data_IF_712291070556
#
_entry.id   IF_712291070556
#
_cell.length_a   1.000
_cell.length_b   1.000
_cell.length_c   1.000
_cell.angle_alpha   90.00
_cell.angle_beta   90.00
_cell.angle_gamma   90.00
#
_symmetry.space_group_name_H-M   'P 1'
#
loop_
_entity.id
_entity.type
_entity.pdbx_description
1 polymer ?
#
# COMPACT_ATOMS: atom_id res chain seq x y z
N UNK A 1 170.13 -64.28 22.72
CA UNK A 1 171.11 -64.15 23.23
C UNK A 1 171.00 -63.27 24.11
N UNK A 2 171.10 -64.15 25.47
CA UNK A 2 170.67 -63.45 26.79
C UNK A 2 172.05 -62.86 27.40
N UNK A 3 171.23 -61.61 27.36
CA UNK A 3 172.94 -60.84 27.94
C UNK A 3 171.81 -60.16 29.40
N UNK A 4 172.82 -61.43 30.33
CA UNK A 4 172.96 -60.88 31.60
C UNK A 4 172.76 -59.56 32.24
N UNK A 5 171.81 -58.79 32.60
CA UNK A 5 171.85 -57.36 32.91
C UNK A 5 173.26 -57.05 33.57
N UNK A 6 174.16 -56.57 33.12
CA UNK A 6 175.08 -55.88 34.20
C UNK A 6 174.30 -54.85 35.17
N UNK A 7 174.34 -55.45 36.41
CA UNK A 7 173.95 -54.68 37.39
C UNK A 7 174.59 -53.18 37.51
N UNK A 8 174.17 -52.26 37.54
CA UNK A 8 174.77 -50.91 37.27
C UNK A 8 174.86 -50.31 39.05
N UNK A 9 176.19 -50.65 39.68
CA UNK A 9 176.39 -49.95 40.59
C UNK A 9 176.74 -48.78 40.83
N UNK A 10 176.20 -47.91 41.60
CA UNK A 10 176.64 -46.32 42.20
C UNK A 10 177.53 -46.51 43.30
N UNK A 11 178.36 -45.73 43.58
CA UNK A 11 179.07 -45.29 44.85
C UNK A 11 177.58 -45.09 45.64
N UNK A 12 177.97 -45.82 47.22
CA UNK A 12 177.39 -44.67 48.19
C UNK A 12 177.42 -43.86 48.75
N UNK A 13 176.74 -43.31 48.72
CA UNK A 13 176.69 -41.41 49.11
C UNK A 13 177.98 -40.92 50.36
N UNK A 14 177.64 -42.42 51.60
CA UNK A 14 178.51 -41.89 53.17
C UNK A 14 179.47 -43.08 52.84
N UNK A 15 179.96 -43.99 52.39
CA UNK A 15 181.01 -44.91 52.47
C UNK A 15 181.91 -45.12 51.41
N UNK A 16 181.24 -45.31 50.01
CA UNK A 16 182.07 -44.86 48.62
C UNK A 16 181.84 -46.20 48.38
N UNK A 17 181.41 -47.35 48.96
CA UNK A 17 180.97 -49.00 48.62
C UNK A 17 180.05 -48.93 47.63
N UNK A 18 180.43 -49.71 46.36
CA UNK A 18 179.36 -49.84 44.93
C UNK A 18 178.13 -50.87 46.15
N UNK A 19 177.00 -49.80 45.69
CA UNK A 19 175.46 -49.91 46.04
C UNK A 19 174.84 -50.45 44.73
N UNK A 20 174.40 -51.82 44.34
CA UNK A 20 174.35 -52.60 43.42
C UNK A 20 172.59 -52.00 43.16
N UNK A 21 172.32 -51.06 41.87
CA UNK A 21 171.09 -50.26 41.53
C UNK A 21 170.11 -51.33 41.22
N UNK A 22 168.50 -50.66 41.66
CA UNK A 22 167.57 -51.00 40.66
C UNK A 22 167.28 -51.04 39.30
N UNK A 23 167.21 -51.90 38.78
CA UNK A 23 166.40 -52.15 37.13
C UNK A 23 165.36 -51.83 36.86
N UNK A 24 164.47 -50.57 36.85
CA UNK A 24 163.18 -50.06 36.93
C UNK A 24 162.90 -48.34 37.25
N UNK A 25 161.51 -48.09 37.23
CA UNK A 25 160.94 -47.41 37.33
C UNK A 25 160.97 -46.63 38.93
N UNK A 26 162.09 -45.89 39.50
CA UNK A 26 162.07 -45.70 41.40
C UNK A 26 163.39 -44.54 41.31
N UNK A 27 163.43 -44.14 42.58
CA UNK A 27 164.55 -43.29 42.78
C UNK A 27 165.79 -44.17 43.24
N UNK A 28 166.39 -44.02 42.04
CA UNK A 28 167.66 -44.50 42.53
C UNK A 28 168.73 -44.51 44.18
N UNK A 29 169.09 -45.84 44.70
CA UNK A 29 169.95 -46.13 45.89
C UNK A 29 170.85 -45.39 45.90
N UNK A 30 170.53 -44.43 47.12
CA UNK A 30 171.84 -43.41 47.28
C UNK A 30 173.03 -44.06 48.57
N UNK A 31 172.31 -45.03 49.07
CA UNK A 31 173.00 -45.42 50.31
C UNK A 31 173.12 -47.15 50.42
N UNK A 32 174.29 -47.38 50.64
CA UNK A 32 174.29 -49.54 51.15
C UNK A 32 173.03 -49.45 52.45
N UNK A 33 172.66 -51.22 51.41
CA UNK A 33 171.60 -51.38 52.37
C UNK A 33 172.08 -52.74 53.35
N UNK A 34 173.41 -53.56 53.14
CA UNK A 34 174.45 -54.33 53.65
C UNK A 34 174.57 -54.56 55.14
N UNK A 35 173.86 -53.12 55.56
CA UNK A 35 174.07 -53.00 57.10
C UNK A 35 173.16 -52.48 57.52
N UNK A 36 172.01 -52.58 57.56
CA UNK A 36 170.67 -52.42 58.28
C UNK A 36 170.37 -50.95 57.66
N UNK A 37 171.07 -49.77 56.65
CA UNK A 37 170.34 -48.65 56.91
C UNK A 37 171.58 -47.70 57.64
N UNK A 38 172.69 -48.36 58.14
CA UNK A 38 173.76 -48.04 58.72
C UNK A 38 174.46 -46.30 58.27
N UNK A 39 174.70 -46.74 56.76
CA UNK A 39 174.98 -45.27 55.80
C UNK A 39 173.98 -44.21 55.99
N UNK A 40 172.95 -44.70 55.83
CA UNK A 40 171.72 -44.13 55.49
C UNK A 40 171.82 -43.06 57.15
N UNK A 41 171.24 -43.68 57.96
CA UNK A 41 171.62 -43.15 59.42
C UNK A 41 173.20 -42.55 59.56
N UNK A 42 174.17 -43.00 59.25
CA UNK A 42 175.56 -42.37 59.74
C UNK A 42 175.67 -40.95 58.99
N UNK A 43 174.97 -41.02 57.49
CA UNK A 43 175.02 -39.03 56.93
C UNK A 43 173.77 -38.77 57.48
N UNK A 44 172.39 -39.10 58.08
CA UNK A 44 171.52 -38.25 58.61
C UNK A 44 172.46 -37.57 59.65
N UNK A 45 172.69 -38.24 60.69
CA UNK A 45 173.29 -38.01 61.96
C UNK A 45 174.38 -36.92 61.67
N UNK A 46 175.48 -37.11 60.92
CA UNK A 46 176.45 -36.54 59.98
C UNK A 46 175.56 -34.87 59.55
N UNK A 47 174.72 -35.39 59.12
CA UNK A 47 173.88 -33.80 58.50
C UNK A 47 173.56 -32.86 59.54
N UNK A 48 172.77 -33.85 60.61
CA UNK A 48 172.01 -33.41 61.86
C UNK A 48 173.30 -32.63 62.20
N UNK A 49 174.53 -33.58 62.88
CA UNK A 49 175.42 -32.68 63.79
C UNK A 49 175.79 -31.33 62.92
N UNK A 50 176.35 -31.34 61.77
CA UNK A 50 176.93 -30.39 60.86
C UNK A 50 175.63 -28.87 60.94
N UNK A 51 174.26 -29.73 60.67
CA UNK A 51 173.22 -28.59 60.74
C UNK A 51 173.10 -28.10 62.04
N UNK A 52 173.27 -28.82 63.80
CA UNK A 52 173.26 -28.07 64.02
C UNK A 52 174.55 -27.49 65.23
N UNK A 53 175.83 -27.62 64.35
CA UNK A 53 177.12 -27.07 65.17
C UNK A 53 177.24 -25.58 64.99
N UNK A 54 177.21 -24.86 66.57
CA UNK A 54 177.38 -23.44 66.54
C UNK A 54 178.57 -22.92 65.60
N UNK A 55 178.29 -21.88 65.59
CA UNK A 55 179.34 -20.92 64.51
C UNK A 55 179.02 -21.70 63.17
N UNK A 56 180.32 -20.91 62.51
CA UNK A 56 180.32 -20.64 61.20
C UNK A 56 179.56 -21.79 60.01
N UNK A 57 180.68 -23.07 60.45
CA UNK A 57 180.26 -24.08 59.71
C UNK A 57 178.82 -24.67 60.03
N UNK A 58 177.80 -24.64 61.15
CA UNK A 58 176.62 -24.69 60.98
C UNK A 58 175.74 -23.97 60.27
N UNK A 59 176.42 -22.42 60.04
CA UNK A 59 175.49 -21.76 58.79
C UNK A 59 175.78 -21.96 57.50
N UNK A 60 177.03 -22.84 57.22
CA UNK A 60 177.46 -23.07 56.09
C UNK A 60 176.42 -24.22 55.93
N UNK A 61 176.79 -25.09 56.53
CA UNK A 61 175.61 -26.20 56.29
C UNK A 61 174.70 -25.79 55.66
N UNK A 62 173.43 -24.71 56.28
CA UNK A 62 172.27 -24.40 56.07
C UNK A 62 171.94 -24.25 55.39
N UNK A 63 173.13 -22.89 54.70
CA UNK A 63 173.37 -22.22 53.34
C UNK A 63 173.15 -23.57 52.29
N UNK A 64 174.03 -24.30 52.34
CA UNK A 64 174.11 -25.46 51.45
C UNK A 64 172.78 -26.46 51.04
N UNK A 65 172.04 -26.52 52.06
CA UNK A 65 170.61 -27.25 51.67
C UNK A 65 169.59 -26.30 51.21
N UNK A 66 169.99 -24.73 51.73
CA UNK A 66 168.84 -23.72 50.95
C UNK A 66 169.78 -23.18 49.21
N UNK A 67 171.02 -23.94 48.72
CA UNK A 67 171.13 -24.02 47.76
C UNK A 67 170.56 -25.32 46.79
N UNK A 68 170.73 -26.53 47.49
CA UNK A 68 170.00 -27.80 47.02
C UNK A 68 168.71 -27.49 46.93
N UNK A 69 168.05 -26.97 47.97
CA UNK A 69 166.57 -26.33 47.70
C UNK A 69 165.94 -25.59 46.58
N UNK A 70 167.16 -24.70 46.03
CA UNK A 70 167.19 -23.66 44.98
C UNK A 70 167.45 -24.80 43.74
N UNK A 71 168.68 -24.97 43.89
CA UNK A 71 168.61 -26.06 42.78
C UNK A 71 167.13 -27.38 42.63
N UNK A 72 166.81 -27.38 43.38
CA UNK A 72 165.59 -28.33 43.23
C UNK A 72 164.35 -27.99 42.67
N UNK A 73 164.22 -26.68 43.38
CA UNK A 73 163.19 -25.70 42.77
C UNK A 73 163.39 -25.22 41.11
N UNK A 74 164.97 -25.13 40.33
CA UNK A 74 165.08 -25.09 39.33
C UNK A 74 164.65 -25.81 38.41
N UNK A 75 165.10 -27.29 39.00
CA UNK A 75 165.01 -28.53 37.99
C UNK A 75 163.38 -28.48 37.42
N UNK A 76 162.68 -28.44 39.18
CA UNK A 76 161.23 -28.77 38.91
C UNK A 76 160.54 -27.45 37.87
N UNK A 77 161.15 -26.27 38.01
CA UNK A 77 161.20 -24.93 37.28
C UNK A 77 161.35 -25.37 35.21
N UNK A 78 162.37 -25.84 35.49
CA UNK A 78 162.98 -25.89 34.17
C UNK A 78 161.96 -26.76 33.74
N UNK A 79 161.56 -28.53 34.47
CA UNK A 79 161.17 -29.88 33.94
C UNK A 79 160.00 -29.08 33.68
N UNK A 80 159.05 -28.35 34.28
CA UNK A 80 157.66 -27.62 34.03
C UNK A 80 157.81 -26.74 32.74
N UNK A 81 158.52 -25.38 32.63
CA UNK A 81 158.86 -24.50 31.45
C UNK A 81 159.28 -25.58 29.98
N UNK A 82 160.25 -26.91 30.66
CA UNK A 82 160.57 -27.57 29.16
C UNK A 82 158.84 -28.35 28.68
N UNK A 83 158.13 -28.72 29.76
CA UNK A 83 156.87 -29.52 29.71
C UNK A 83 156.11 -28.03 28.45
N UNK A 84 156.30 -26.90 29.01
CA UNK A 84 155.12 -26.15 28.32
C UNK A 84 155.41 -25.42 27.26
N UNK A 85 156.82 -25.05 27.36
CA UNK A 85 157.86 -24.23 25.85
C UNK A 85 158.49 -25.60 24.89
N UNK A 86 158.18 -26.71 25.54
CA UNK A 86 159.02 -27.62 24.55
C UNK A 86 157.81 -27.82 23.31
N UNK A 87 158.55 -27.79 22.04
CA UNK A 87 157.38 -28.04 20.80
C UNK A 87 155.73 -28.60 21.24
N UNK A 88 156.05 -29.96 21.78
CA UNK A 88 155.15 -30.68 22.07
C UNK A 88 154.26 -30.16 23.15
N UNK A 89 154.74 -29.24 23.84
CA UNK A 89 154.05 -28.54 24.87
C UNK A 89 152.95 -27.77 24.83
N UNK A 90 153.81 -26.62 23.64
CA UNK A 90 153.01 -25.85 22.85
C UNK A 90 151.99 -26.44 21.47
N UNK A 91 152.41 -27.62 20.99
CA UNK A 91 151.52 -28.17 20.50
C UNK A 91 150.68 -28.73 20.82
N UNK A 92 150.29 -29.08 22.73
CA UNK A 92 148.95 -29.66 22.77
C UNK A 92 148.38 -28.25 23.61
N UNK A 93 149.00 -27.20 23.77
CA UNK A 93 148.20 -26.29 24.26
C UNK A 93 147.69 -25.47 22.94
N UNK A 94 148.09 -25.66 21.67
CA UNK A 94 147.00 -25.11 20.74
C UNK A 94 146.03 -26.16 20.68
N UNK A 95 146.16 -27.28 20.46
CA UNK A 95 145.09 -28.39 19.83
C UNK A 95 144.11 -28.54 21.06
N UNK A 96 144.40 -28.02 22.42
CA UNK A 96 143.38 -27.40 23.50
C UNK A 96 142.46 -26.40 23.00
N UNK A 97 143.25 -25.30 22.64
CA UNK A 97 143.25 -24.07 21.85
C UNK A 97 141.94 -24.60 21.25
N UNK A 98 142.47 -25.06 20.01
CA UNK A 98 141.41 -25.23 18.84
C UNK A 98 140.40 -26.23 19.13
N UNK A 99 140.66 -27.15 20.27
CA UNK A 99 139.66 -28.07 20.62
C UNK A 99 138.54 -26.99 21.75
N UNK A 100 138.59 -26.56 22.21
CA UNK A 100 138.08 -24.93 23.03
C UNK A 100 137.13 -24.22 22.01
N UNK A 101 138.00 -23.48 20.68
CA UNK A 101 137.56 -22.88 19.89
C UNK A 101 136.53 -23.70 18.91
N UNK A 102 136.77 -24.84 18.49
CA UNK A 102 135.51 -25.81 18.28
C UNK A 102 134.52 -26.08 18.74
N UNK A 103 134.50 -26.25 20.04
CA UNK A 103 132.95 -26.59 20.53
C UNK A 103 132.80 -25.20 20.72
N UNK A 104 133.17 -24.88 21.24
CA UNK A 104 132.66 -22.87 21.48
C UNK A 104 131.77 -22.41 19.79
N UNK A 105 132.81 -22.90 18.65
CA UNK A 105 131.28 -22.74 17.59
C UNK A 105 130.98 -23.42 17.30
N UNK A 106 131.02 -24.60 17.69
CA UNK A 106 129.79 -25.48 17.56
C UNK A 106 128.59 -25.11 18.66
N UNK A 107 128.93 -24.41 19.65
CA UNK A 107 127.81 -24.17 20.45
C UNK A 107 127.08 -23.04 19.97
N UNK A 108 127.66 -22.14 19.36
CA UNK A 108 127.27 -20.51 18.74
C UNK A 108 126.38 -21.25 17.25
N UNK A 109 126.70 -22.74 16.53
CA UNK A 109 126.12 -23.11 15.43
C UNK A 109 124.89 -23.40 16.08
N UNK A 110 125.06 -24.21 17.09
CA UNK A 110 123.75 -25.07 17.52
C UNK A 110 122.61 -23.80 18.43
N UNK A 111 123.15 -22.61 18.85
CA UNK A 111 122.45 -21.44 19.24
C UNK A 111 121.51 -20.89 18.13
N UNK A 112 122.45 -20.63 17.00
CA UNK A 112 121.86 -20.07 15.77
C UNK A 112 120.73 -21.10 14.82
N UNK A 113 121.03 -22.33 14.98
CA UNK A 113 120.08 -23.06 14.83
C UNK A 113 118.38 -23.25 15.28
N UNK A 114 119.45 -23.46 16.60
CA UNK A 114 117.74 -23.37 17.46
C UNK A 114 117.09 -21.92 17.51
N UNK A 115 118.02 -20.78 17.54
CA UNK A 115 116.79 -19.15 17.27
C UNK A 115 116.76 -19.59 15.84
N UNK A 116 116.69 -19.75 15.05
CA UNK A 116 116.30 -19.60 13.06
C UNK A 116 115.17 -20.48 13.63
N UNK A 117 114.89 -22.43 14.67
CA UNK A 117 113.67 -23.17 14.52
C UNK A 117 112.75 -22.20 15.46
N UNK A 118 113.01 -21.87 16.43
CA UNK A 118 112.14 -20.76 17.09
C UNK A 118 111.36 -19.79 16.64
N UNK A 119 112.42 -19.17 15.08
CA UNK A 119 111.99 -17.85 14.91
C UNK A 119 110.59 -18.53 13.50
N UNK A 120 110.91 -19.92 12.94
CA UNK A 120 109.77 -20.39 11.94
C UNK A 120 109.10 -20.81 12.37
N UNK A 121 109.08 -21.42 13.95
CA UNK A 121 108.03 -21.56 14.80
C UNK A 121 107.34 -20.98 15.08
N UNK A 122 107.59 -20.14 15.33
CA UNK A 122 106.53 -18.57 16.10
C UNK A 122 106.25 -18.09 14.53
N UNK A 123 106.55 -17.68 12.98
CA UNK A 123 106.34 -17.30 11.82
C UNK A 123 105.45 -18.39 11.65
N UNK A 124 105.32 -19.45 11.86
CA UNK A 124 104.52 -20.66 11.39
C UNK A 124 103.08 -20.45 12.48
N UNK A 125 103.69 -20.03 14.03
CA UNK A 125 102.20 -19.97 14.74
C UNK A 125 101.53 -18.20 14.40
N UNK A 126 101.96 -17.18 14.25
CA UNK A 126 101.56 -16.26 13.51
C UNK A 126 101.12 -16.34 12.28
N UNK A 127 100.98 -17.04 11.54
CA UNK A 127 100.24 -17.52 10.30
C UNK A 127 98.94 -17.71 10.47
N UNK A 128 99.02 -19.23 11.40
CA UNK A 128 98.09 -20.33 11.90
C UNK A 128 96.83 -18.91 12.57
N UNK A 129 97.25 -18.12 13.51
CA UNK A 129 96.31 -17.43 14.35
C UNK A 129 95.82 -16.36 13.58
N UNK A 130 96.51 -15.77 12.33
CA UNK A 130 96.16 -15.08 10.80
C UNK A 130 95.11 -15.64 10.31
N UNK A 131 95.00 -16.90 10.26
CA UNK A 131 94.18 -17.58 9.20
C UNK A 131 92.65 -17.77 10.24
N UNK A 132 93.20 -18.31 11.31
CA UNK A 132 91.93 -18.83 12.64
C UNK A 132 91.44 -17.07 12.64
N UNK A 133 91.83 -16.44 13.03
CA UNK A 133 91.29 -14.61 12.79
C UNK A 133 90.37 -14.49 12.02
N UNK A 134 90.92 -14.72 10.65
CA UNK A 134 90.30 -14.29 9.74
C UNK A 134 89.29 -15.07 8.86
N UNK A 135 89.27 -16.50 9.69
CA UNK A 135 87.87 -17.59 9.79
C UNK A 135 86.99 -17.38 10.51
N UNK A 136 87.15 -16.64 11.86
CA UNK A 136 86.33 -16.11 12.68
C UNK A 136 86.03 -14.86 12.14
N UNK A 137 86.01 -13.87 11.65
CA UNK A 137 85.71 -12.87 11.08
C UNK A 137 84.48 -13.44 9.97
N UNK A 138 84.97 -14.18 8.81
CA UNK A 138 84.08 -14.49 8.15
C UNK A 138 83.07 -15.11 8.42
N UNK A 139 82.95 -15.92 9.88
CA UNK A 139 82.22 -16.83 10.51
C UNK A 139 81.22 -15.67 10.99
N UNK A 140 81.60 -14.77 11.28
CA UNK A 140 80.92 -14.01 12.05
C UNK A 140 79.87 -12.93 11.22
N UNK A 141 80.89 -12.82 10.34
CA UNK A 141 79.98 -11.79 9.05
C UNK A 141 78.65 -12.83 7.84
N UNK A 142 78.93 -14.15 8.15
CA UNK A 142 78.37 -14.83 7.76
C UNK A 142 77.00 -15.33 8.59
N UNK A 143 77.17 -15.45 9.87
CA UNK A 143 76.48 -15.21 10.95
C UNK A 143 75.37 -13.47 10.78
N UNK A 144 76.30 -12.71 10.88
CA UNK A 144 75.36 -11.59 10.55
C UNK A 144 74.46 -11.36 9.47
N UNK A 145 74.75 -11.76 8.23
CA UNK A 145 74.27 -11.92 7.06
C UNK A 145 72.78 -12.79 7.42
N UNK A 146 73.09 -14.21 8.54
CA UNK A 146 71.90 -14.86 8.29
C UNK A 146 71.19 -14.40 8.72
N UNK A 147 71.24 -13.90 10.41
CA UNK A 147 70.02 -12.66 11.07
C UNK A 147 69.57 -11.62 10.18
N UNK A 148 70.37 -11.26 9.72
CA UNK A 148 69.55 -9.94 8.88
C UNK A 148 68.45 -10.76 7.55
N UNK A 149 69.03 -11.76 7.09
CA UNK A 149 67.78 -12.17 6.37
C UNK A 149 66.35 -12.69 7.58
N UNK A 150 67.10 -13.55 8.50
CA UNK A 150 65.90 -14.07 9.32
C UNK A 150 64.83 -12.77 9.66
N UNK A 151 66.05 -11.42 10.37
CA UNK A 151 64.90 -10.59 10.41
C UNK A 151 64.23 -10.01 9.35
N UNK A 152 64.71 -9.76 8.06
CA UNK A 152 64.17 -9.21 6.67
C UNK A 152 63.03 -10.61 6.66
N UNK A 153 62.74 -12.05 6.16
CA UNK A 153 62.15 -12.94 6.32
C UNK A 153 61.26 -12.83 7.45
N UNK A 154 61.06 -12.39 8.61
CA UNK A 154 60.48 -12.62 9.48
C UNK A 154 59.19 -11.16 9.83
N UNK A 155 59.72 -9.68 9.07
CA UNK A 155 59.29 -8.43 8.53
C UNK A 155 57.84 -9.05 7.74
N UNK A 156 58.77 -9.41 6.59
CA UNK A 156 57.89 -10.34 5.23
C UNK A 156 56.75 -10.88 5.86
N UNK A 157 56.93 -11.67 7.00
CA UNK A 157 55.97 -13.01 7.35
C UNK A 157 55.05 -12.57 8.02
N UNK A 158 54.94 -11.26 9.00
CA UNK A 158 54.95 -10.62 9.77
C UNK A 158 53.30 -9.40 9.07
N UNK A 159 54.04 -8.92 8.20
CA UNK A 159 53.01 -8.36 7.09
C UNK A 159 52.22 -8.92 6.26
N UNK A 160 52.55 -9.84 5.98
CA UNK A 160 51.92 -10.93 5.35
C UNK A 160 50.28 -11.52 6.05
N UNK A 161 50.83 -11.97 7.63
CA UNK A 161 49.51 -12.21 8.23
C UNK A 161 48.84 -11.16 8.63
N UNK A 162 49.45 -9.59 8.45
CA UNK A 162 48.81 -8.79 8.68
C UNK A 162 47.53 -8.06 7.74
N UNK A 163 48.29 -8.37 6.43
CA UNK A 163 47.30 -8.18 5.26
C UNK A 163 46.20 -9.63 5.27
N UNK A 164 46.85 -10.86 5.66
CA UNK A 164 45.66 -11.37 5.72
C UNK A 164 44.63 -11.31 6.60
N UNK A 165 44.89 -10.85 7.89
CA UNK A 165 43.76 -10.35 9.20
C UNK A 165 43.09 -9.35 8.26
N UNK A 166 43.35 -8.49 7.84
CA UNK A 166 42.84 -7.14 6.69
C UNK A 166 41.94 -7.77 6.22
N UNK A 167 42.56 -8.50 5.11
CA UNK A 167 41.61 -9.38 4.38
C UNK A 167 40.38 -9.85 4.74
N UNK A 168 40.66 -10.75 5.96
CA UNK A 168 39.71 -11.39 6.45
C UNK A 168 38.71 -10.89 7.48
N UNK A 169 38.77 -9.49 7.79
CA UNK A 169 38.32 -8.84 8.33
C UNK A 169 37.21 -7.80 7.38
N UNK A 170 37.98 -7.86 6.46
CA UNK A 170 36.98 -6.87 4.99
C UNK A 170 35.81 -7.57 4.53
N UNK A 171 36.23 -9.64 4.19
CA UNK A 171 35.83 -10.34 3.97
C UNK A 171 34.18 -10.76 5.45
N UNK A 172 35.03 -10.71 6.43
CA UNK A 172 33.74 -10.61 7.69
C UNK A 172 32.65 -9.18 7.18
N UNK A 173 33.23 -8.05 7.31
CA UNK A 173 32.45 -6.76 7.15
C UNK A 173 31.59 -6.91 5.65
N UNK A 174 31.75 -7.49 4.44
CA UNK A 174 31.32 -7.78 4.04
C UNK A 174 29.99 -8.76 3.92
N UNK A 175 30.60 -9.70 4.41
CA UNK A 175 29.35 -11.06 4.33
C UNK A 175 28.24 -10.35 5.55
N UNK A 176 28.77 -10.08 6.44
CA UNK A 176 27.58 -8.82 7.06
C UNK A 176 26.99 -8.10 6.64
N UNK A 177 27.40 -7.55 6.07
CA UNK A 177 26.53 -6.31 5.50
C UNK A 177 25.78 -6.98 4.01
N UNK A 178 25.93 -8.14 3.52
CA UNK A 178 24.52 -8.98 2.67
C UNK A 178 23.79 -9.41 3.28
N UNK A 179 24.52 -10.61 4.42
CA UNK A 179 23.51 -10.40 5.30
C UNK A 179 21.79 -10.09 5.89
N UNK A 180 22.80 -8.17 6.47
CA UNK A 180 22.27 -6.84 6.45
C UNK A 180 20.93 -7.05 5.46
N UNK A 181 21.52 -6.74 4.55
CA UNK A 181 20.81 -6.34 3.30
C UNK A 181 19.58 -7.78 2.91
N UNK A 182 20.12 -9.12 3.06
CA UNK A 182 19.06 -9.84 2.92
C UNK A 182 17.85 -9.68 4.10
N UNK A 183 18.15 -9.67 5.12
CA UNK A 183 17.20 -9.67 5.98
C UNK A 183 16.38 -8.88 6.11
N UNK A 184 16.95 -6.92 5.66
CA UNK A 184 15.94 -5.74 5.18
C UNK A 184 15.11 -6.77 3.66
N UNK A 185 15.87 -7.05 2.56
CA UNK A 185 14.80 -7.87 1.61
C UNK A 185 13.64 -8.78 2.10
N UNK A 186 13.92 -9.43 2.92
CA UNK A 186 13.23 -10.26 3.72
C UNK A 186 11.60 -9.55 3.89
N UNK A 187 12.34 -8.45 5.06
CA UNK A 187 11.52 -7.95 6.06
C UNK A 187 10.55 -6.83 4.62
N UNK A 188 11.55 -6.32 3.66
CA UNK A 188 10.15 -5.44 2.98
C UNK A 188 9.59 -6.15 1.94
N UNK A 189 9.81 -7.81 1.84
CA UNK A 189 8.96 -7.97 0.78
C UNK A 189 7.39 -8.56 1.83
N UNK A 190 7.97 -8.98 2.87
CA UNK A 190 7.00 -9.65 4.16
C UNK A 190 5.71 -8.19 4.26
N UNK A 191 6.40 -7.22 4.18
CA UNK A 191 5.55 -5.77 4.60
C UNK A 191 4.70 -5.51 3.20
N UNK A 192 5.40 -5.61 1.94
CA UNK A 192 4.97 -5.61 1.11
C UNK A 192 3.80 -6.89 0.29
N UNK A 193 3.89 -8.27 1.24
CA UNK A 193 3.09 -8.68 1.17
C UNK A 193 1.79 -8.56 1.92
N UNK A 194 2.17 -8.28 2.95
CA UNK A 194 0.64 -7.80 4.13
C UNK A 194 0.45 -6.50 3.69
N UNK A 195 0.97 -5.48 3.04
CA UNK A 195 0.15 -4.43 2.37
C UNK A 195 -0.51 -4.55 1.02
N UNK A 196 0.11 -5.81 0.39
CA UNK A 196 -1.07 -6.78 -0.66
C UNK A 196 -2.43 -7.37 -0.23
N UNK A 197 -2.30 -7.95 0.95
CA UNK A 197 -2.96 -8.44 1.63
C UNK A 197 -4.07 -7.75 1.89
N UNK A 198 -3.51 -6.43 2.77
CA UNK A 198 -4.69 -5.37 3.07
C UNK A 198 -5.48 -4.68 1.88
N UNK A 199 -4.85 -4.89 0.92
CA UNK A 199 -5.29 -3.67 -0.62
C UNK A 199 -6.60 -4.64 -1.00
N UNK A 200 -5.98 -6.25 -0.82
CA UNK A 200 -7.16 -7.20 -1.51
C UNK A 200 -8.30 -7.46 -0.51
N UNK A 201 -8.45 -7.05 0.74
CA UNK A 201 -9.04 -7.36 1.75
C UNK A 201 -9.91 -6.16 1.51
N UNK A 202 -9.50 -5.01 1.58
CA UNK A 202 -10.45 -3.77 0.76
C UNK A 202 -11.08 -3.71 -0.32
N UNK A 203 -10.77 -4.21 -1.30
CA UNK A 203 -10.38 -4.35 -3.27
C UNK A 203 -12.26 -5.43 -2.55
N UNK A 204 -11.86 -6.48 -1.46
CA UNK A 204 -12.85 -7.57 -1.83
C UNK A 204 -14.39 -6.45 -0.86
N UNK A 205 -14.19 -6.07 0.34
CA UNK A 205 -14.76 -4.91 1.23
C UNK A 205 -15.69 -4.17 0.30
N UNK A 206 -15.02 -3.30 -0.54
CA UNK A 206 -15.31 -2.46 -1.82
C UNK A 206 -16.56 -3.28 -2.72
N UNK A 207 -16.12 -4.44 -3.68
CA UNK A 207 -16.49 -5.16 -4.08
C UNK A 207 -18.06 -6.00 -3.15
N UNK A 208 -18.21 -6.07 -2.03
CA UNK A 208 -18.63 -6.38 -1.40
C UNK A 208 -20.24 -5.13 -1.18
N UNK A 209 -20.22 -3.74 -0.72
CA UNK A 209 -20.21 -2.91 -0.64
C UNK A 209 -21.27 -2.72 -1.68
N UNK A 210 -20.37 -2.89 -2.86
CA UNK A 210 -20.97 -2.28 -4.36
C UNK A 210 -22.39 -3.29 -4.73
N UNK A 211 -21.95 -4.63 -4.51
CA UNK A 211 -22.84 -5.90 -4.55
C UNK A 211 -24.32 -5.49 -3.63
N UNK A 212 -24.00 -5.08 -2.18
CA UNK A 212 -25.10 -4.50 -1.32
C UNK A 212 -26.44 -3.42 -1.81
N UNK A 213 -24.91 -2.38 -2.62
CA UNK A 213 -25.77 -1.09 -3.11
C UNK A 213 -26.22 -1.64 -4.49
N UNK A 214 -26.05 -2.62 -4.95
CA UNK A 214 -26.49 -3.03 -6.63
C UNK A 214 -27.89 -3.77 -6.12
N UNK A 215 -27.86 -4.56 -4.93
CA UNK A 215 -29.24 -5.30 -4.29
C UNK A 215 -30.26 -4.54 -3.95
N UNK A 216 -29.95 -3.67 -3.13
CA UNK A 216 -30.55 -2.34 -2.63
C UNK A 216 -31.32 -1.33 -3.40
N UNK A 217 -30.31 -0.83 -4.42
CA UNK A 217 -31.13 -0.45 -6.13
C UNK A 217 -32.31 -1.38 -6.65
N UNK A 218 -31.81 -2.55 -6.70
CA UNK A 218 -32.55 -3.23 -7.87
C UNK A 218 -34.14 -3.62 -6.82
N UNK A 219 -33.76 -3.76 -5.50
CA UNK A 219 -34.60 -3.85 -4.58
C UNK A 219 -36.05 -2.98 -4.64
N UNK A 220 -35.14 -1.61 -4.33
CA UNK A 220 -35.77 0.00 -4.59
C UNK A 220 -36.51 -0.13 -5.93
N UNK A 221 -36.24 -0.49 -6.92
CA UNK A 221 -36.79 -0.04 -8.40
C UNK A 221 -37.52 -1.40 -8.08
N UNK A 222 -37.68 -2.55 -7.29
CA UNK A 222 -39.09 -3.32 -7.82
C UNK A 222 -40.04 -2.85 -6.83
N UNK A 223 -39.92 -2.39 -5.53
CA UNK A 223 -40.52 -1.62 -5.07
C UNK A 223 -41.32 -0.54 -5.32
N UNK A 224 -40.68 0.57 -6.11
CA UNK A 224 -41.05 1.28 -7.02
C UNK A 224 -42.36 0.95 -8.24
N UNK A 225 -41.46 -0.08 -8.82
CA UNK A 225 -42.72 -0.84 -9.99
C UNK A 225 -43.72 -1.19 -9.39
N UNK A 226 -43.37 -2.06 -7.64
CA UNK A 226 -44.73 -2.43 -7.30
C UNK A 226 -45.61 -1.38 -6.65
N UNK A 227 -45.17 -0.47 -6.61
CA UNK A 227 -46.06 1.35 -6.05
C UNK A 227 -46.80 1.63 -7.45
N UNK A 228 -45.70 2.08 -8.47
CA UNK A 228 -46.64 2.06 -9.70
C UNK A 228 -47.68 1.31 -9.91
N UNK A 229 -47.39 -0.17 -10.00
CA UNK A 229 -48.99 -0.99 -10.58
C UNK A 229 -49.85 -1.00 -9.45
N UNK A 230 -49.84 -0.71 -8.07
CA UNK A 230 -50.82 -0.38 -7.42
C UNK A 230 -51.58 0.71 -7.15
N UNK A 231 -50.84 1.70 -7.87
CA UNK A 231 -51.53 3.12 -7.66
C UNK A 231 -52.04 3.09 -9.64
N UNK A 232 -51.91 2.22 -10.67
CA UNK A 232 -52.29 2.11 -11.95
C UNK A 232 -53.58 1.28 -11.39
N UNK A 233 -53.32 0.41 -10.62
CA UNK A 233 -54.56 -0.29 -10.08
C UNK A 233 -55.79 0.27 -9.40
N UNK A 234 -55.49 1.64 -8.65
CA UNK A 234 -56.07 2.08 -8.41
C UNK A 234 -57.14 3.23 -8.48
N UNK A 235 -56.54 3.84 -9.80
CA UNK A 235 -56.69 4.68 -10.82
C UNK A 235 -57.91 3.98 -11.76
N UNK A 236 -57.40 2.70 -12.03
CA UNK A 236 -58.50 1.73 -12.96
C UNK A 236 -59.48 1.57 -11.81
N UNK A 237 -59.71 1.41 -10.74
CA UNK A 237 -60.72 0.70 -9.42
C UNK A 237 -61.28 2.13 -9.63
N UNK A 238 -60.75 3.68 -10.02
CA UNK A 238 -61.36 4.81 -9.29
C UNK A 238 -62.16 5.52 -10.61
N UNK A 239 -61.71 4.75 -11.51
CA UNK A 239 -62.33 5.30 -12.79
C UNK A 239 -63.11 4.75 -13.28
N UNK A 240 -63.48 3.14 -12.72
CA UNK A 240 -64.44 1.91 -13.00
C UNK A 240 -66.28 2.94 -12.06
N UNK A 241 -65.59 3.33 -10.96
CA UNK A 241 -66.37 3.64 -9.61
C UNK A 241 -66.73 5.24 -10.40
N UNK A 242 -65.79 5.85 -11.18
CA UNK A 242 -66.71 7.14 -11.91
C UNK A 242 -67.59 6.43 -12.98
N UNK A 243 -67.11 6.11 -13.90
CA UNK A 243 -67.83 5.36 -14.95
C UNK A 243 -69.24 4.48 -14.48
N UNK A 244 -69.37 3.56 -13.48
CA UNK A 244 -70.38 3.26 -12.44
C UNK A 244 -71.62 4.72 -11.69
N UNK A 245 -70.85 5.49 -11.23
CA UNK A 245 -71.54 6.73 -10.74
C UNK A 245 -72.15 7.52 -11.94
N UNK A 246 -71.15 7.49 -13.02
CA UNK A 246 -71.89 8.64 -14.17
C UNK A 246 -73.15 7.43 -14.74
N UNK A 247 -72.90 5.93 -14.79
CA UNK A 247 -73.99 5.04 -15.43
C UNK A 247 -75.44 5.47 -14.64
N UNK A 248 -75.28 5.47 -13.06
CA UNK A 248 -76.22 5.52 -11.99
C UNK A 248 -76.33 7.19 -12.36
N UNK A 249 -76.02 8.17 -12.17
CA UNK A 249 -76.62 9.42 -12.46
C UNK A 249 -77.17 9.66 -13.88
N UNK A 250 -76.79 8.83 -14.97
CA UNK A 250 -77.52 8.50 -16.10
C UNK A 250 -78.88 7.82 -15.92
N UNK A 251 -78.62 7.09 -15.39
CA UNK A 251 -80.37 6.14 -15.20
C UNK A 251 -80.56 7.06 -14.07
N UNK A 252 -80.53 7.80 -13.06
CA UNK A 252 -81.64 8.75 -12.60
C UNK A 252 -82.29 9.72 -13.19
N UNK A 253 -81.41 10.43 -14.64
CA UNK A 253 -81.77 11.33 -15.01
C UNK A 253 -82.92 10.79 -16.02
N UNK A 254 -82.62 9.48 -16.90
CA UNK A 254 -83.28 8.89 -17.27
C UNK A 254 -84.66 8.04 -16.61
N UNK A 255 -84.66 7.68 -15.16
CA UNK A 255 -85.82 8.01 -14.28
C UNK A 255 -86.15 8.80 -13.95
N UNK A 256 -85.94 10.26 -14.14
CA UNK A 256 -86.31 11.40 -13.94
C UNK A 256 -87.64 12.03 -14.91
N UNK A 257 -86.48 11.63 -16.17
CA UNK A 257 -87.28 12.00 -17.35
C UNK A 257 -88.39 10.84 -18.01
N UNK A 258 -88.31 10.16 -17.35
CA UNK A 258 -90.01 9.09 -17.47
C UNK A 258 -90.72 9.63 -16.45
N UNK A 259 -90.43 9.81 -14.96
CA UNK A 259 -91.15 10.73 -14.12
C UNK A 259 -91.74 11.60 -14.42
N UNK A 260 -90.97 12.76 -15.30
CA UNK A 260 -92.10 14.25 -16.00
C UNK A 260 -92.62 13.57 -17.09
N UNK A 261 -92.61 12.72 -18.06
CA UNK A 261 -93.20 12.43 -18.93
C UNK A 261 -94.57 11.90 -18.67
N UNK A 262 -93.94 10.88 -17.61
CA UNK A 262 -95.37 9.78 -16.66
C UNK A 262 -96.46 11.26 -16.31
N UNK A 263 -95.92 12.08 -15.34
CA UNK A 263 -96.54 13.61 -14.53
C UNK A 263 -97.34 14.43 -16.51
N UNK A 264 -96.27 14.52 -17.02
CA UNK A 264 -97.00 14.72 -17.93
C UNK A 264 -97.91 14.10 -18.78
N UNK A 265 -97.77 12.94 -18.91
CA UNK A 265 -98.85 12.08 -19.55
C UNK A 265 -100.30 12.17 -17.96
N UNK A 266 -100.17 12.34 -16.92
CA UNK A 266 -101.11 12.65 -15.90
C UNK A 266 -101.76 13.68 -16.37
N UNK A 267 -101.49 14.65 -16.45
CA UNK A 267 -101.65 16.11 -16.50
C UNK A 267 -102.58 16.33 -17.80
N UNK A 268 -102.40 15.86 -18.91
CA UNK A 268 -102.90 15.74 -20.24
C UNK A 268 -103.84 15.05 -19.99
N UNK A 269 -104.32 13.70 -19.27
CA UNK A 269 -105.25 12.92 -18.74
C UNK A 269 -106.35 13.62 -17.77
N UNK A 270 -105.87 14.35 -17.25
CA UNK A 270 -106.85 15.03 -15.86
C UNK A 270 -107.44 16.47 -16.52
N UNK A 271 -106.60 16.97 -17.78
CA UNK A 271 -107.01 18.06 -18.74
C UNK A 271 -108.23 17.51 -19.34
N UNK A 272 -107.83 16.72 -19.99
CA UNK A 272 -109.28 15.76 -21.01
C UNK A 272 -109.75 15.39 -19.96
N UNK A 273 -110.35 14.52 -18.63
CA UNK A 273 -111.09 14.43 -17.94
C UNK A 273 -111.92 15.87 -17.53
N UNK A 274 -111.24 17.17 -17.08
CA UNK A 274 -111.58 18.56 -17.15
C UNK A 274 -112.61 19.16 -18.24
N UNK A 275 -111.98 18.68 -19.26
CA UNK A 275 -112.81 19.08 -20.63
C UNK A 275 -113.92 18.02 -21.03
N UNK A 276 -114.12 17.05 -20.62
CA UNK A 276 -115.02 15.64 -20.86
C UNK A 276 -116.24 15.96 -20.03
N UNK A 277 -115.99 16.74 -18.64
CA UNK A 277 -116.85 17.07 -17.63
C UNK A 277 -117.86 18.66 -17.88
N UNK A 278 -116.83 19.40 -18.85
CA UNK A 278 -117.26 20.68 -19.25
C UNK A 278 -118.37 20.54 -20.70
N UNK A 279 -117.90 19.77 -21.15
CA UNK A 279 -118.50 19.42 -22.20
C UNK A 279 -120.12 18.37 -22.03
N UNK A 280 -119.95 17.59 -21.00
CA UNK A 280 -121.11 17.42 -20.41
C UNK A 280 -122.04 17.98 -20.06
N UNK A 281 -121.36 19.19 -19.02
CA UNK A 281 -122.47 20.25 -18.29
C UNK A 281 -122.99 20.71 -19.31
N UNK A 282 -122.38 21.13 -20.59
CA UNK A 282 -122.78 22.25 -21.41
C UNK A 282 -123.97 21.04 -22.62
N UNK A 283 -123.42 20.00 -22.66
CA UNK A 283 -124.88 19.07 -23.45
C UNK A 283 -126.17 18.79 -22.23
N UNK A 284 -125.55 18.69 -20.98
CA UNK A 284 -126.63 18.50 -19.94
C UNK A 284 -127.80 20.28 -20.22
N UNK A 285 -126.52 20.85 -19.81
CA UNK A 285 -127.39 22.80 -20.15
C UNK A 285 -128.26 22.49 -21.52
N UNK A 286 -127.95 22.33 -23.09
CA UNK A 286 -128.33 22.64 -23.94
C UNK A 286 -129.66 21.54 -23.83
N UNK A 287 -129.73 19.94 -23.31
CA UNK A 287 -130.67 19.69 -23.00
C UNK A 287 -131.66 20.10 -22.26
N UNK A 288 -131.44 20.50 -21.32
CA UNK A 288 -132.66 21.65 -20.22
C UNK A 288 -133.45 22.57 -20.82
N UNK A 289 -132.59 23.62 -21.74
CA UNK A 289 -132.95 24.61 -22.27
C UNK A 289 -133.97 24.10 -23.60
N UNK A 290 -133.44 22.58 -24.33
CA UNK A 290 -134.27 21.97 -25.23
C UNK A 290 -135.59 21.56 -25.05
N UNK A 291 -135.92 21.40 -23.86
CA UNK A 291 -136.98 21.05 -22.83
C UNK A 291 -137.87 21.91 -22.63
N UNK A 292 -136.82 22.99 -22.26
CA UNK A 292 -138.01 24.00 -21.59
C UNK A 292 -138.23 25.06 -22.71
N UNK A 293 -137.64 24.83 -23.86
CA UNK A 293 -137.96 25.73 -25.39
C UNK A 293 -139.24 24.68 -25.84
N UNK A 294 -139.11 23.11 -25.91
CA UNK A 294 -140.37 22.37 -26.02
C UNK A 294 -141.57 22.90 -25.23
N UNK A 295 -141.77 22.73 -24.13
CA UNK A 295 -142.64 22.50 -23.14
C UNK A 295 -143.22 24.16 -23.03
N UNK A 296 -142.87 24.95 -23.24
CA UNK A 296 -142.88 26.62 -23.70
C UNK A 296 -143.53 26.24 -24.78
N UNK A 297 -142.97 25.53 -26.32
CA UNK A 297 -143.59 25.72 -27.43
C UNK A 297 -145.05 24.57 -27.79
N UNK A 298 -145.01 23.81 -26.68
CA UNK A 298 -146.45 23.07 -26.11
C UNK A 298 -147.17 23.79 -25.64
N UNK A 299 -146.61 24.79 -24.65
CA UNK A 299 -147.63 25.81 -23.87
C UNK A 299 -148.09 26.97 -25.38
N UNK A 300 -147.27 27.75 -26.20
CA UNK A 300 -147.99 28.21 -27.18
C UNK A 300 -148.59 27.87 -27.97
N UNK A 301 -148.62 26.63 -28.84
CA UNK A 301 -149.40 25.91 -29.31
C UNK A 301 -150.34 25.95 -28.83
N UNK A 302 -150.74 25.01 -27.74
CA UNK A 302 -151.87 24.83 -26.98
C UNK A 302 -152.97 26.20 -26.89
N UNK A 303 -152.39 26.85 -26.54
CA UNK A 303 -152.83 28.62 -26.08
C UNK A 303 -153.48 28.70 -27.28
N UNK A 304 -152.48 29.26 -28.69
CA UNK A 304 -152.68 29.18 -30.16
C UNK A 304 -154.14 28.58 -30.67
N UNK A 305 -154.44 27.46 -30.38
CA UNK A 305 -155.24 26.23 -30.46
C UNK A 305 -156.95 26.82 -30.01
N UNK A 306 -156.43 26.90 -28.49
CA UNK A 306 -157.18 27.29 -27.90
C UNK A 306 -158.17 29.34 -28.66
N UNK A 307 -157.20 29.80 -28.81
CA UNK A 307 -157.62 31.11 -29.23
C UNK A 307 -157.76 31.59 -30.76
N UNK A 308 -157.63 30.46 -31.60
CA UNK A 308 -158.14 29.86 -32.59
C UNK A 308 -159.38 29.21 -32.57
N UNK A 309 -159.55 28.15 -31.93
CA UNK A 309 -161.34 28.04 -31.22
C UNK A 309 -162.12 29.13 -30.84
N UNK A 310 -161.84 29.78 -29.90
CA UNK A 310 -162.23 30.85 -29.36
C UNK A 310 -163.08 31.95 -30.12
N UNK A 311 -161.70 32.47 -31.14
CA UNK A 311 -162.06 33.39 -32.18
C UNK A 311 -163.08 32.77 -33.62
N UNK A 312 -162.87 31.69 -33.34
CA UNK A 312 -163.80 30.87 -34.61
C UNK A 312 -165.38 30.94 -33.89
N UNK A 313 -165.66 30.25 -33.00
CA UNK A 313 -166.82 30.26 -32.25
C UNK A 313 -167.19 31.82 -32.21
N UNK A 314 -166.67 32.71 -32.01
CA UNK A 314 -166.84 34.09 -31.54
C UNK A 314 -167.84 34.46 -33.50
N UNK A 315 -166.36 34.22 -34.03
CA UNK A 315 -167.13 34.34 -35.61
C UNK A 315 -168.02 33.93 -35.95
N UNK A 316 -168.74 32.68 -35.64
CA UNK A 316 -169.67 31.97 -35.86
C UNK A 316 -171.03 32.67 -35.35
N UNK A 317 -171.14 33.11 -34.15
CA UNK A 317 -171.77 33.91 -33.19
C UNK A 317 -172.23 34.93 -33.77
N UNK A 318 -171.20 35.67 -34.36
CA UNK A 318 -171.30 37.10 -34.86
C UNK A 318 -171.79 36.58 -36.80
N UNK A 319 -171.43 35.99 -37.19
CA UNK A 319 -172.17 35.57 -38.68
C UNK A 319 -173.24 35.18 -38.18
N UNK A 320 -173.85 34.61 -37.24
CA UNK A 320 -175.48 33.96 -36.92
C UNK A 320 -176.07 35.44 -36.62
N UNK A 321 -175.79 35.75 -35.67
CA UNK A 321 -176.61 37.38 -35.06
C UNK A 321 -176.68 37.89 -36.46
N UNK A 322 -175.67 38.22 -37.32
CA UNK A 322 -176.05 38.92 -38.57
C UNK A 322 -176.92 38.74 -39.75
N UNK A 323 -176.80 36.95 -39.64
CA UNK A 323 -177.90 36.34 -40.38
C UNK A 323 -179.50 36.67 -39.85
N UNK A 324 -179.53 36.92 -38.56
CA UNK A 324 -180.84 37.25 -37.26
C UNK A 324 -180.71 38.87 -37.91
N UNK A 325 -180.14 39.34 -37.45
CA UNK A 325 -180.28 41.03 -38.12
C UNK A 325 -180.76 40.92 -38.93
N UNK A 326 -180.11 40.37 -40.47
CA UNK A 326 -180.59 40.69 -41.78
C UNK A 326 -182.06 39.70 -42.11
N UNK A 327 -182.50 38.74 -41.36
CA UNK A 327 -183.54 38.79 -41.71
C UNK A 327 -184.73 39.55 -40.75
N UNK A 328 -184.34 39.84 -39.68
CA UNK A 328 -185.21 41.63 -39.36
C UNK A 328 -185.37 42.57 -39.80
N UNK A 329 -184.09 42.52 -40.50
CA UNK A 329 -184.29 43.89 -41.73
C UNK A 329 -184.93 43.67 -42.95
N UNK A 330 -184.57 42.62 -43.29
CA UNK A 330 -185.94 42.21 -44.60
C UNK A 330 -187.51 42.28 -44.57
N UNK A 331 -187.91 41.55 -42.91
CA UNK A 331 -189.07 41.42 -42.72
C UNK A 331 -189.67 42.79 -42.06
N UNK A 332 -188.82 44.22 -41.88
CA UNK A 332 -189.01 45.37 -41.47
C UNK A 332 -189.15 45.74 -42.84
N UNK A 333 -188.19 45.90 -43.42
CA UNK A 333 -188.30 46.55 -44.72
C UNK A 333 -189.53 45.54 -45.84
N UNK A 334 -189.59 44.52 -45.61
CA UNK A 334 -191.69 44.15 -46.20
C UNK A 334 -192.89 44.77 -45.02
N UNK A 335 -192.77 45.15 -43.83
CA UNK A 335 -193.57 45.37 -43.05
C UNK A 335 -193.86 46.98 -43.53
N UNK A 336 -192.81 47.32 -44.09
CA UNK A 336 -192.38 49.01 -44.44
C UNK A 336 -193.31 49.06 -45.74
N UNK A 337 -192.57 48.34 -46.32
CA UNK A 337 -193.29 47.91 -47.63
C UNK A 337 -194.67 48.08 -48.16
N UNK A 338 -195.21 47.34 -46.95
CA UNK A 338 -196.71 46.46 -47.34
C UNK A 338 -197.86 48.30 -46.53
N UNK A 339 -197.13 48.34 -45.23
CA UNK A 339 -197.68 49.64 -45.23
C UNK A 339 -197.58 51.22 -45.75
N UNK A 340 -196.66 51.28 -47.10
CA UNK A 340 -196.24 52.47 -47.61
C UNK A 340 -197.28 51.62 -48.98
N UNK A 341 -197.87 50.77 -49.14
CA UNK A 341 -198.59 50.15 -50.22
C UNK A 341 -200.40 50.45 -49.95
N UNK A 342 -200.18 50.14 -48.60
CA UNK A 342 -201.63 50.87 -48.37
C UNK A 342 -201.81 51.85 -47.70
N UNK A 343 -200.82 52.99 -47.53
CA UNK A 343 -201.20 54.46 -47.79
C UNK A 343 -201.20 54.59 -48.90
N UNK A 344 -200.64 54.59 -50.21
CA UNK A 344 -200.73 54.67 -51.38
C UNK A 344 -202.26 54.34 -51.76
N UNK A 345 -202.45 52.94 -51.68
CA UNK A 345 -204.20 52.99 -51.93
C UNK A 345 -205.43 53.48 -51.26
N UNK A 346 -204.58 53.82 -49.94
CA UNK A 346 -205.70 54.77 -49.25
C UNK A 346 -205.95 56.24 -50.03
N UNK A 347 -204.46 56.61 -50.75
CA UNK A 347 -204.74 57.95 -51.00
C UNK A 347 -205.22 57.93 -51.87
N UNK A 348 -204.73 57.25 -52.99
CA UNK A 348 -205.61 56.48 -54.66
C UNK A 348 -206.95 56.64 -54.18
N UNK A 349 -207.99 55.94 -53.49
CA UNK A 349 -209.07 55.83 -53.10
C UNK A 349 -209.76 57.47 -52.56
N UNK A 350 -208.48 57.61 -51.86
CA UNK A 350 -209.29 59.74 -51.39
C UNK A 350 -209.18 60.35 -52.49
N UNK A 351 -208.19 60.38 -53.26
CA UNK A 351 -208.10 60.65 -54.72
C UNK A 351 -209.26 60.80 -56.04
N UNK A 352 -209.59 59.50 -55.47
CA UNK A 352 -210.63 58.86 -56.90
C UNK A 352 -212.10 59.70 -56.60
N UNK A 353 -212.15 59.35 -54.73
CA UNK A 353 -213.07 60.14 -54.92
C UNK A 353 -213.58 61.73 -54.97
N UNK A 354 -212.18 62.78 -54.55
CA UNK A 354 -212.38 63.97 -54.72
C UNK A 354 -212.04 64.31 -56.61
N UNK A 355 -211.74 63.19 -57.31
CA UNK A 355 -212.22 63.34 -58.75
C UNK A 355 -213.43 62.93 -59.08
N UNK A 356 -214.13 62.33 -58.92
CA UNK A 356 -215.33 61.87 -58.76
C UNK A 356 -216.61 63.67 -58.04
N UNK A 357 -216.26 63.52 -56.75
CA UNK A 357 -216.48 64.82 -56.21
C UNK A 357 -216.47 66.16 -57.79
N UNK A 358 -215.55 66.28 -57.64
CA UNK A 358 -214.95 67.38 -59.15
C UNK A 358 -215.57 67.37 -60.44
N UNK A 359 -215.94 65.95 -60.78
CA UNK A 359 -216.26 65.75 -62.41
C UNK A 359 -218.29 65.84 -62.20
N UNK A 360 -219.05 65.54 -60.94
CA UNK A 360 -219.76 65.74 -60.64
C UNK A 360 -220.32 67.65 -60.54
N UNK A 361 -219.56 68.31 -59.90
CA UNK A 361 -219.72 70.12 -59.97
C UNK A 361 -219.14 70.51 -60.86
N UNK A 362 -218.13 69.99 -62.13
CA UNK A 362 -217.90 70.52 -63.23
C UNK A 362 -219.05 69.61 -64.26
N UNK A 363 -219.78 69.02 -64.08
CA UNK A 363 -221.24 68.45 -65.17
C UNK A 363 -222.52 69.11 -64.71
N UNK A 364 -222.61 69.82 -63.43
CA UNK A 364 -223.18 70.76 -63.01
C UNK A 364 -223.16 72.75 -63.70
N UNK A 365 -221.78 72.63 -63.67
CA UNK A 365 -221.85 73.70 -64.51
C UNK A 365 -221.45 73.75 -65.60
N UNK A 366 -221.34 72.34 -66.56
CA UNK A 366 -221.14 72.46 -67.97
C UNK A 366 -222.94 72.56 -68.76
N UNK A 367 -223.93 71.90 -67.59
CA UNK A 367 -225.16 72.30 -67.75
C UNK A 367 -225.49 73.71 -67.44
N UNK A 368 -224.90 74.63 -67.03
CA UNK A 368 -225.27 75.93 -66.39
C UNK A 368 -224.79 77.08 -67.64
N UNK A 369 -223.50 76.60 -67.97
CA UNK A 369 -223.06 77.64 -69.21
C UNK A 369 -223.69 77.09 -70.36
N UNK A 370 -223.92 75.79 -70.18
CA UNK A 370 -224.96 75.47 -72.17
C UNK A 370 -226.48 76.32 -72.19
N UNK A 371 -226.45 76.31 -70.87
CA UNK A 371 -228.52 77.17 -70.79
C UNK A 371 -227.57 78.96 -71.31
N UNK A 372 -226.29 79.03 -71.01
CA UNK A 372 -225.97 80.56 -70.93
C UNK A 372 -225.70 81.47 -72.27
N UNK A 373 -225.19 80.52 -73.15
CA UNK A 373 -224.56 81.18 -74.25
C UNK A 373 -225.16 80.74 -75.88
N UNK A 374 -226.22 80.14 -75.67
CA UNK A 374 -227.45 79.76 -76.33
C UNK A 374 -228.42 81.55 -76.35
N UNK A 375 -227.89 82.08 -75.63
CA UNK A 375 -228.44 83.46 -75.10
C UNK A 375 -227.91 84.93 -75.86
N UNK A 376 -226.42 84.38 -76.23
CA UNK A 376 -226.19 86.01 -76.72
C UNK A 376 -225.74 85.57 -78.32
N UNK A 377 -226.33 86.06 -79.13
CA UNK A 377 -226.42 87.83 -80.08
C UNK A 377 -225.50 86.75 -81.21
N UNK A 378 -225.61 86.90 -82.31
CA UNK A 378 -226.93 87.63 -83.01
C UNK A 378 -226.85 89.30 -82.82
N UNK A 379 -225.75 89.52 -82.30
CA UNK A 379 -226.23 91.30 -82.29
C UNK A 379 -225.35 91.74 -83.26
#
# INVERSE_FOLDING_TARGET
>A
MDVEPATETRPCAHCGREVPQRVGAGRPFRYCRDNDGACQRAARNSRMRHRNSPGLPGQVARTWEAVDRLDQIVETLSEALHAELSPAGVERQLAELRAQTAAQVAAAHAERDEARRDAEDAAAAATRDRQDARAAHAERDAARDRADRAESAATVAAERVADAEAARDTARAETGAAQALRVQAERDRDAARHELRTVRAERDGERHRAAELTAERDAARADAERAIRSAAEALDRAERSRADAQAAAARAVDAEQAARAAAQRADAEAAAARQALVARDRADAARAEAEATLERLRAEVAAAVEQAAARTAERDGLAAELADARRAASAAEARAGDLAARTAAAEAERDAAQRRAGQLADQVSDLATALARLGTRTG
#
